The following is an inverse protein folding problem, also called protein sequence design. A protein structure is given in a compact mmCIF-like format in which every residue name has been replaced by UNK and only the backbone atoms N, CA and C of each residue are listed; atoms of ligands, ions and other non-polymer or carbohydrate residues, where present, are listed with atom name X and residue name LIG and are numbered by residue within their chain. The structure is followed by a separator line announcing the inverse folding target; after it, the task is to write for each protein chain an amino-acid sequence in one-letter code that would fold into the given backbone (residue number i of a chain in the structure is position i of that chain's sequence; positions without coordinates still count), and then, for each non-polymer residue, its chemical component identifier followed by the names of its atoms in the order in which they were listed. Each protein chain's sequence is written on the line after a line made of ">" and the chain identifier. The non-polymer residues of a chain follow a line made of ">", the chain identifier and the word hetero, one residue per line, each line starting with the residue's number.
data_IF_164618259975
#
_entry.id   IF_164618259975
#
_cell.length_a   1.000
_cell.length_b   1.000
_cell.length_c   1.000
_cell.angle_alpha   90.00
_cell.angle_beta   90.00
_cell.angle_gamma   90.00
#
_symmetry.space_group_name_H-M   'P 1'
#
loop_
_entity.id
_entity.type
_entity.pdbx_description
1 polymer ?
#
# COMPACT_ATOMS: atom_id res chain seq x y z
N UNK A 1 -9.78 7.22 8.63
CA UNK A 1 -9.82 6.31 10.16
C UNK A 1 -7.89 6.03 10.03
N UNK A 2 -7.00 5.72 9.07
CA UNK A 2 -5.91 6.08 9.22
C UNK A 2 -5.14 7.37 9.90
N UNK A 3 -5.62 8.45 9.77
CA UNK A 3 -5.73 9.89 10.71
C UNK A 3 -5.56 9.78 11.93
N UNK A 4 -7.10 9.36 12.48
CA UNK A 4 -7.37 8.80 13.49
C UNK A 4 -6.11 7.80 14.78
N UNK A 5 -5.78 6.97 14.23
CA UNK A 5 -4.79 6.05 14.56
C UNK A 5 -3.39 6.65 15.09
N UNK A 6 -2.74 7.68 13.60
CA UNK A 6 -2.12 7.97 14.16
C UNK A 6 -2.42 9.67 15.27
N UNK A 7 -3.17 9.99 15.41
CA UNK A 7 -3.57 11.33 16.68
C UNK A 7 -3.44 10.96 17.86
N UNK A 8 -4.55 9.55 17.67
CA UNK A 8 -4.89 9.34 19.35
C UNK A 8 -3.71 7.78 20.15
N UNK A 9 -3.16 7.25 18.73
CA UNK A 9 -1.82 6.11 19.38
C UNK A 9 -0.51 6.87 19.23
N UNK A 10 -0.18 7.66 18.73
CA UNK A 10 0.87 8.23 18.31
C UNK A 10 1.93 7.25 19.06
N UNK A 11 1.98 7.24 20.59
CA UNK A 11 3.24 6.88 21.35
C UNK A 11 3.49 5.48 21.52
N UNK A 12 2.01 4.70 20.96
CA UNK A 12 1.88 2.96 20.64
C UNK A 12 2.61 2.48 19.40
N UNK A 13 2.80 3.57 18.44
CA UNK A 13 3.05 3.14 17.49
C UNK A 13 4.83 3.08 16.64
N UNK A 14 5.04 1.59 16.45
CA UNK A 14 6.20 1.35 16.14
C UNK A 14 6.65 1.79 15.06
N UNK A 15 5.57 2.10 14.30
CA UNK A 15 5.77 2.21 12.19
C UNK A 15 4.42 3.13 11.93
N UNK A 16 4.57 4.33 11.05
CA UNK A 16 3.37 4.74 10.60
C UNK A 16 2.39 3.60 10.07
N UNK A 17 0.90 4.08 10.35
CA UNK A 17 -0.20 3.64 9.32
C UNK A 17 0.06 3.75 7.88
N UNK A 18 -0.21 2.34 7.66
CA UNK A 18 -0.38 2.19 5.92
C UNK A 18 -1.44 1.65 5.60
N UNK A 19 -2.12 2.22 4.44
CA UNK A 19 -3.27 2.07 3.53
C UNK A 19 -2.97 1.38 2.17
N UNK A 20 -3.59 0.16 2.57
CA UNK A 20 -3.39 -0.35 1.16
C UNK A 20 -4.69 -0.08 0.72
N UNK A 21 -4.73 0.11 -0.46
CA UNK A 21 -6.09 0.64 -1.72
C UNK A 21 -6.17 0.03 -2.80
N UNK A 22 -7.13 0.30 -3.62
CA UNK A 22 -7.18 0.45 -4.86
C UNK A 22 -7.13 1.60 -5.47
N UNK A 23 -6.33 1.93 -6.65
CA UNK A 23 -5.88 3.22 -7.62
C UNK A 23 -7.23 4.05 -7.77
N UNK A 24 -6.91 5.21 -7.45
CA UNK A 24 -8.08 6.43 -7.96
C UNK A 24 -8.28 6.34 -9.28
N UNK A 25 -9.22 5.34 -9.49
CA UNK A 25 -9.38 5.39 -11.00
C UNK A 25 -10.79 4.69 -10.92
N UNK A 26 -11.30 4.99 -12.24
CA UNK A 26 -12.69 4.21 -12.04
C UNK A 26 -13.03 2.57 -12.38
N UNK A 27 -13.51 1.76 -11.14
CA UNK A 27 -13.73 0.62 -11.31
C UNK A 27 -13.02 -0.58 -12.52
N UNK A 28 -12.49 -1.09 -13.27
CA UNK A 28 -12.89 -1.73 -14.27
C UNK A 28 -13.62 -2.69 -14.81
N UNK A 29 -13.55 -3.68 -15.89
CA UNK A 29 -14.50 -4.69 -15.84
C UNK A 29 -13.87 -5.49 -15.34
N UNK A 30 -14.84 -6.79 -14.57
CA UNK A 30 -14.58 -7.83 -13.96
C UNK A 30 -13.22 -8.52 -14.24
N UNK A 31 -12.90 -8.62 -15.55
CA UNK A 31 -11.39 -9.20 -15.89
C UNK A 31 -10.10 -8.50 -15.41
N UNK A 32 -10.06 -7.56 -14.57
CA UNK A 32 -9.19 -6.95 -14.01
C UNK A 32 -9.37 -6.20 -12.56
N UNK A 33 -10.16 -7.50 -11.89
CA UNK A 33 -10.44 -6.69 -10.67
C UNK A 33 -8.85 -7.37 -9.82
N UNK A 34 -8.45 -8.80 -10.25
CA UNK A 34 -7.63 -9.15 -9.69
C UNK A 34 -6.11 -7.87 -9.48
N UNK A 35 -6.41 -7.29 -10.89
CA UNK A 35 -4.87 -6.45 -10.43
C UNK A 35 -5.32 -4.85 -10.16
N UNK A 36 -6.82 -4.70 -10.14
CA UNK A 36 -7.47 -3.62 -9.60
C UNK A 36 -7.78 -3.11 -7.82
N UNK A 37 -8.06 -4.59 -7.44
CA UNK A 37 -8.22 -4.57 -6.18
C UNK A 37 -7.35 -4.87 -5.10
N UNK A 38 -7.13 -4.39 -3.94
CA UNK A 38 -6.06 -5.34 -3.07
C UNK A 38 -6.49 -6.95 -3.27
N UNK A 39 -5.17 -7.18 -3.39
CA UNK A 39 -4.65 -8.60 -3.31
C UNK A 39 -3.81 -8.96 -2.06
N UNK A 40 -3.99 -10.19 -1.51
CA UNK A 40 -3.22 -10.31 -0.10
C UNK A 40 -1.20 -10.16 -0.65
N UNK A 41 -0.57 -10.47 -1.10
CA UNK A 41 0.11 -9.82 -1.60
C UNK A 41 0.63 -8.31 -1.72
N UNK A 42 -0.26 -7.48 -1.80
CA UNK A 42 -0.11 -6.40 -1.40
C UNK A 42 -0.23 -5.80 -0.25
N UNK A 43 -0.98 -6.55 0.75
CA UNK A 43 -0.53 -6.37 2.19
C UNK A 43 0.88 -6.82 2.67
N UNK A 44 1.10 -8.05 2.17
CA UNK A 44 1.98 -8.25 2.53
C UNK A 44 3.01 -7.76 1.94
N UNK A 45 3.36 -7.63 0.78
CA UNK A 45 4.32 -6.36 0.47
C UNK A 45 4.34 -5.13 1.52
N UNK A 46 3.27 -4.08 1.38
CA UNK A 46 3.22 -3.32 2.38
C UNK A 46 3.53 -3.33 4.05
N UNK A 47 3.37 -4.97 4.78
CA UNK A 47 4.00 -4.98 5.86
C UNK A 47 5.68 -4.89 5.64
N UNK A 48 6.08 -5.86 4.72
CA UNK A 48 7.65 -5.90 4.75
C UNK A 48 8.41 -4.36 4.45
N UNK A 49 7.81 -3.82 3.27
CA UNK A 49 8.24 -2.59 3.07
C UNK A 49 8.72 -1.67 4.14
N UNK A 50 7.22 -1.23 4.72
CA UNK A 50 6.90 -0.42 5.76
C UNK A 50 6.46 -0.37 6.79
N UNK A 51 6.32 -1.43 7.33
CA UNK A 51 6.30 -1.93 9.07
C UNK A 51 7.36 -2.57 9.36
N UNK A 52 7.50 -4.03 8.98
CA UNK A 52 8.58 -4.88 9.29
C UNK A 52 9.13 -5.78 8.10
N UNK A 53 10.89 -5.79 8.10
CA UNK A 53 10.61 -7.31 7.20
C UNK A 53 10.38 -8.75 6.92
N UNK A 54 9.45 -8.94 6.47
CA UNK A 54 9.50 -10.17 6.43
C UNK A 54 10.59 -11.56 5.75
N UNK A 55 10.68 -12.52 7.03
CA UNK A 55 11.45 -13.37 6.71
C UNK A 55 10.83 -14.16 5.42
N UNK A 56 12.24 -14.56 4.42
CA UNK A 56 11.97 -15.20 2.79
C UNK A 56 11.02 -14.53 2.21
N UNK A 57 10.27 -13.13 2.34
CA UNK A 57 9.33 -12.56 1.41
C UNK A 57 10.03 -11.98 0.83
N UNK A 58 9.54 -12.23 -0.97
CA UNK A 58 10.37 -11.35 -2.18
C UNK A 58 9.26 -10.23 -2.34
N UNK A 59 9.45 -8.78 -2.72
CA UNK A 59 8.53 -8.06 -2.81
C UNK A 59 8.09 -8.09 -4.35
N UNK A 60 7.01 -8.12 -4.87
CA UNK A 60 5.54 -8.33 -5.89
C UNK A 60 5.87 -6.98 -6.37
N UNK A 61 5.45 -5.76 -5.60
CA UNK A 61 4.96 -5.34 -6.29
C UNK A 61 6.23 -3.39 -5.42
N UNK A 62 6.07 -2.31 -6.70
CA UNK A 62 7.33 -1.46 -6.17
C UNK A 62 6.82 -0.28 -5.59
N UNK A 63 7.04 -0.28 -4.10
CA UNK A 63 6.95 0.58 -3.10
C UNK A 63 7.41 2.16 -3.03
N UNK A 64 8.55 2.20 -3.68
CA UNK A 64 9.62 3.37 -3.57
C UNK A 64 8.92 4.96 -3.82
N UNK A 65 9.98 5.95 -2.89
CA UNK A 65 9.48 7.14 -3.71
C UNK A 65 9.03 7.54 -4.51
N UNK A 66 9.71 6.78 -5.41
CA UNK A 66 10.38 7.40 -6.93
C UNK A 66 8.74 6.37 -7.83
N UNK A 67 8.51 5.64 -7.77
CA UNK A 67 7.74 4.98 -8.35
C UNK A 67 6.23 5.95 -8.14
N UNK A 68 5.70 6.13 -6.57
CA UNK A 68 5.26 7.24 -6.02
C UNK A 68 4.94 8.57 -6.61
N UNK A 69 6.02 9.16 -6.92
CA UNK A 69 6.17 10.29 -7.85
C UNK A 69 5.87 10.51 -9.15
N UNK A 70 6.36 9.07 -10.21
CA UNK A 70 6.36 9.24 -11.25
C UNK A 70 4.90 8.76 -11.29
N UNK A 71 4.28 8.01 -10.94
CA UNK A 71 2.85 7.56 -10.73
C UNK A 71 1.79 8.90 -10.58
N UNK A 72 1.92 9.61 -9.85
CA UNK A 72 1.17 10.47 -9.24
C UNK A 72 1.57 12.24 -10.54
N UNK A 73 2.66 12.35 -11.58
CA UNK A 73 2.81 12.86 -12.23
C UNK A 73 1.53 12.51 -13.55
N UNK A 74 1.85 11.13 -13.64
CA UNK A 74 0.96 10.16 -14.97
C UNK A 74 -0.46 10.33 -14.89
N UNK A 75 -0.89 10.32 -13.60
CA UNK A 75 -2.28 9.85 -12.83
C UNK A 75 -2.67 8.62 -13.52
N UNK A 76 -1.42 7.76 -13.06
CA UNK A 76 -2.11 5.96 -12.96
C UNK A 76 -1.65 5.45 -11.74
#
# INVERSE_FOLDING_TARGET
>A
MAQHITELGFDDLDAPPVVVGSRNWITPAFELEDYFFPQASWILDAIHVRIIPLKNHQTTHNFTSGEKLRRSRLGV
#
